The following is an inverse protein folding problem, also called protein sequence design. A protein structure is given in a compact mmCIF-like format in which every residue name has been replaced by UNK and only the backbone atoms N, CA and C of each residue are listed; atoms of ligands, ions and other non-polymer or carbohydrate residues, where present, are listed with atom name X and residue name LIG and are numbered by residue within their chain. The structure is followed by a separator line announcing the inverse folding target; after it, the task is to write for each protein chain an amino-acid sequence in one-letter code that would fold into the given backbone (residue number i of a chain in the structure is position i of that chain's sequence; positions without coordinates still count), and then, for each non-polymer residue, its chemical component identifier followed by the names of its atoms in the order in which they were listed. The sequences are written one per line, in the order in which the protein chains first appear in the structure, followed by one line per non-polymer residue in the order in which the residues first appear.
data_IF_452153533225
#
_entry.id   IF_452153533225
#
_cell.length_a   1.000
_cell.length_b   1.000
_cell.length_c   1.000
_cell.angle_alpha   90.00
_cell.angle_beta   90.00
_cell.angle_gamma   90.00
#
_symmetry.space_group_name_H-M   'P 1'
#
loop_
_entity.id
_entity.type
_entity.pdbx_description
1 polymer ?
#
# COMPACT_ATOMS: atom_id res chain seq x y z
N UNK A 1 -7.58 9.23 22.18
CA UNK A 1 -7.63 7.72 21.39
C UNK A 1 -7.88 7.56 20.02
N UNK A 2 -6.19 7.74 19.29
CA UNK A 2 -6.38 7.41 18.00
C UNK A 2 -6.54 6.10 17.57
N UNK A 3 -7.57 6.06 17.06
CA UNK A 3 -8.51 4.74 15.91
C UNK A 3 -7.62 4.19 15.24
N UNK A 4 -6.94 2.72 15.66
CA UNK A 4 -6.25 1.99 15.35
C UNK A 4 -7.30 1.23 14.34
N UNK A 5 -7.04 1.85 13.15
CA UNK A 5 -7.65 1.59 11.71
C UNK A 5 -6.73 0.20 11.43
N UNK A 6 -7.39 -0.84 11.87
CA UNK A 6 -5.96 -1.71 11.24
C UNK A 6 -6.48 -1.86 9.95
N UNK A 7 -5.42 -1.80 8.84
CA UNK A 7 -5.72 -1.67 7.52
C UNK A 7 -5.45 -2.68 7.12
N UNK A 8 -6.65 -3.28 6.66
CA UNK A 8 -7.06 -4.32 5.43
C UNK A 8 -5.66 -5.12 5.42
N UNK A 9 -4.61 -4.24 4.52
CA UNK A 9 -3.44 -4.94 4.01
C UNK A 9 -2.26 -4.42 4.33
N UNK A 10 -1.65 -5.81 5.12
CA UNK A 10 -0.32 -5.73 6.30
C UNK A 10 0.60 -5.71 5.32
N UNK A 11 1.36 -4.79 5.01
CA UNK A 11 2.87 -4.28 4.35
C UNK A 11 3.59 -5.81 5.11
N UNK A 12 4.29 -6.29 3.95
CA UNK A 12 5.51 -7.44 3.81
C UNK A 12 6.42 -6.63 3.56
N UNK A 13 6.35 -6.53 2.56
CA UNK A 13 7.74 -6.01 2.07
C UNK A 13 7.24 -4.94 -0.09
N UNK A 14 9.04 -4.51 0.08
CA UNK A 14 8.61 -3.63 -1.39
C UNK A 14 8.76 -4.40 -2.28
N UNK A 15 8.01 -3.33 -3.30
CA UNK A 15 8.55 -4.66 -4.86
C UNK A 15 8.87 -3.98 -5.41
N UNK A 16 8.72 -2.73 -5.93
CA UNK A 16 8.85 -1.31 -6.64
C UNK A 16 8.65 -0.30 -7.03
N UNK A 17 9.15 0.80 -7.06
CA UNK A 17 8.72 2.03 -7.48
C UNK A 17 8.48 2.56 -8.60
N UNK A 18 7.61 3.19 -9.32
CA UNK A 18 7.04 4.30 -10.36
C UNK A 18 7.29 5.45 -9.94
N UNK A 19 7.02 5.83 -11.11
CA UNK A 19 6.53 8.05 -11.03
C UNK A 19 5.51 8.21 -10.34
N UNK A 20 4.29 7.17 -11.09
CA UNK A 20 2.82 7.40 -10.24
C UNK A 20 2.47 6.88 -8.87
N UNK A 21 3.44 5.97 -8.49
CA UNK A 21 3.14 4.51 -7.32
C UNK A 21 4.64 3.94 -6.80
N UNK A 22 4.17 3.63 -5.43
CA UNK A 22 5.00 2.81 -4.94
C UNK A 22 4.39 1.55 -4.61
N UNK A 23 5.06 0.34 -4.86
CA UNK A 23 4.11 -1.11 -4.69
C UNK A 23 4.35 -1.77 -3.68
N UNK A 24 4.10 -2.38 -3.18
CA UNK A 24 4.67 -3.63 -1.81
C UNK A 24 3.67 -4.30 -1.91
N UNK A 25 4.57 -5.53 -1.40
CA UNK A 25 3.94 -7.18 -1.20
C UNK A 25 3.08 -6.43 0.35
N UNK A 26 2.05 -7.41 0.04
CA UNK A 26 0.80 -6.97 1.63
C UNK A 26 0.06 -8.49 1.83
N UNK A 27 -0.21 -8.72 3.06
CA UNK A 27 -1.45 -9.99 2.93
C UNK A 27 -2.39 -8.75 3.61
N UNK A 28 -3.60 -9.99 2.38
CA UNK A 28 -4.84 -9.37 2.95
C UNK A 28 -5.52 -10.03 4.28
N UNK A 29 -5.98 -9.47 5.36
CA UNK A 29 -5.84 -9.92 6.40
C UNK A 29 -7.16 -10.42 6.46
N UNK A 30 -8.20 -10.15 5.97
CA UNK A 30 -9.50 -10.81 5.49
C UNK A 30 -9.42 -12.42 5.00
N UNK A 31 -8.48 -12.58 4.04
CA UNK A 31 -8.82 -14.06 3.18
C UNK A 31 -7.37 -14.59 3.23
N UNK A 32 -6.20 -13.68 3.84
CA UNK A 32 -4.66 -14.73 4.21
C UNK A 32 -4.01 -14.33 2.52
N UNK A 33 -4.40 -13.99 1.78
CA UNK A 33 -3.71 -13.51 0.55
C UNK A 33 -2.72 -13.11 0.22
N UNK A 34 -1.77 -13.23 -0.27
CA UNK A 34 -0.42 -12.41 -0.67
C UNK A 34 -0.99 -11.88 -1.72
N UNK A 35 -1.08 -10.24 -1.81
CA UNK A 35 -1.38 -8.95 -2.76
C UNK A 35 -0.48 -8.39 -3.40
N UNK A 36 -0.17 -7.72 -4.23
CA UNK A 36 0.54 -6.21 -4.32
C UNK A 36 -0.52 -5.17 -3.79
N UNK A 37 -0.29 -4.28 -3.48
CA UNK A 37 -0.96 -2.45 -2.76
C UNK A 37 0.28 -1.49 -3.67
N UNK A 38 -0.44 -1.12 -4.57
CA UNK A 38 -0.09 0.28 -5.42
C UNK A 38 -0.46 1.07 -4.94
N UNK A 39 0.22 2.26 -4.08
CA UNK A 39 0.11 3.03 -3.01
C UNK A 39 0.31 4.60 -4.52
N UNK A 40 -0.76 4.75 -4.84
CA UNK A 40 -0.74 6.29 -5.86
C UNK A 40 0.16 7.27 -4.94
N UNK A 41 1.11 7.57 -5.66
CA UNK A 41 1.77 9.06 -4.99
C UNK A 41 0.77 10.34 -5.66
N UNK A 42 0.52 11.25 -4.75
CA UNK A 42 -0.43 12.14 -4.69
C UNK A 42 0.84 13.01 -4.55
N UNK A 43 1.59 13.33 -5.79
CA UNK A 43 2.18 14.85 -5.95
C UNK A 43 1.72 15.70 -6.33
N UNK A 44 1.61 17.24 -5.88
CA UNK A 44 1.09 18.36 -6.37
C UNK A 44 1.39 18.52 -8.01
N UNK A 45 0.22 18.62 -8.73
CA UNK A 45 0.61 18.73 -10.35
C UNK A 45 1.41 19.90 -10.39
N UNK A 46 2.71 20.70 -10.45
CA UNK A 46 3.64 21.36 -10.82
C UNK A 46 3.52 20.91 -12.45
N UNK A 47 2.33 21.68 -13.27
CA UNK A 47 2.83 21.43 -14.79
C UNK A 47 3.79 22.61 -14.79
#
# INVERSE_FOLDING_TARGET
MSENKVKRYEKISFLGEGQFATVYKARDITNGMIVAVKKIKVGSRTE
#
